data_IF_243185903433
#
_entry.id   IF_243185903433
#
_cell.length_a   1.000
_cell.length_b   1.000
_cell.length_c   1.000
_cell.angle_alpha   90.00
_cell.angle_beta   90.00
_cell.angle_gamma   90.00
#
_symmetry.space_group_name_H-M   'P 1'
#
loop_
_entity.id
_entity.type
_entity.pdbx_description
1 polymer ?
#
# COMPACT_ATOMS: atom_id res chain seq x y z
N UNK A 1 1.23 18.04 -3.88
CA UNK A 1 -0.53 18.35 -3.35
C UNK A 1 -0.84 16.69 -3.43
N UNK A 2 -1.70 16.40 -2.22
CA UNK A 2 -2.56 15.24 -2.20
C UNK A 2 -3.57 15.38 -2.60
N UNK A 3 -4.41 14.28 -3.21
CA UNK A 3 -5.99 14.44 -3.60
C UNK A 3 -6.78 12.91 -3.91
N UNK A 4 -7.72 12.80 -4.33
CA UNK A 4 -8.06 11.40 -4.48
C UNK A 4 -7.58 11.11 -5.80
N UNK A 5 -7.26 9.39 -6.01
CA UNK A 5 -6.99 8.58 -7.22
C UNK A 5 -8.55 8.98 -7.90
N UNK A 6 -8.01 8.90 -9.81
CA UNK A 6 -9.25 8.85 -10.51
C UNK A 6 -8.59 8.00 -11.60
N UNK A 7 -9.90 7.98 -12.28
CA UNK A 7 -9.46 6.80 -13.61
C UNK A 7 -8.23 7.47 -14.75
N UNK A 8 -8.60 8.41 -14.52
CA UNK A 8 -7.19 9.31 -15.88
C UNK A 8 -5.80 8.96 -15.21
N UNK A 9 -5.81 8.62 -14.09
CA UNK A 9 -4.55 8.31 -13.51
C UNK A 9 -4.01 7.07 -14.24
N UNK A 10 -4.94 5.97 -14.10
CA UNK A 10 -4.39 4.83 -14.81
C UNK A 10 -3.48 4.27 -15.44
N UNK A 11 -3.71 4.99 -16.80
CA UNK A 11 -2.81 4.82 -17.83
C UNK A 11 -1.38 5.51 -17.62
N UNK A 12 -1.33 6.43 -17.30
CA UNK A 12 0.18 7.09 -16.40
C UNK A 12 0.74 6.21 -15.57
N UNK A 13 -0.45 5.64 -14.53
CA UNK A 13 0.27 5.09 -13.39
C UNK A 13 0.93 3.80 -14.37
N UNK A 14 0.09 3.27 -14.68
CA UNK A 14 0.23 1.44 -15.00
C UNK A 14 1.83 1.58 -16.35
N UNK A 15 1.81 2.77 -16.98
CA UNK A 15 2.95 2.53 -17.46
C UNK A 15 4.21 2.77 -17.36
N UNK A 16 4.37 3.18 -16.21
CA UNK A 16 5.55 3.61 -15.23
C UNK A 16 5.55 2.79 -14.19
N UNK A 17 4.76 2.46 -13.66
CA UNK A 17 4.92 1.32 -12.61
C UNK A 17 5.80 0.42 -12.20
N UNK A 18 6.12 -0.72 -13.34
CA UNK A 18 7.59 -1.69 -13.10
C UNK A 18 8.62 -1.13 -13.18
N UNK A 19 9.09 0.40 -13.43
CA UNK A 19 10.18 0.93 -13.20
C UNK A 19 10.49 1.87 -12.19
N UNK A 20 9.26 2.02 -11.62
CA UNK A 20 9.44 2.51 -10.24
C UNK A 20 9.95 1.04 -9.07
N UNK A 21 9.73 0.20 -9.93
CA UNK A 21 10.34 -1.12 -9.04
C UNK A 21 11.37 -1.90 -9.70
N UNK A 22 12.44 -0.79 -10.16
CA UNK A 22 13.25 -1.69 -10.96
C UNK A 22 13.53 -2.51 -11.71
N UNK A 23 12.26 -2.41 -12.94
CA UNK A 23 11.85 -3.31 -14.13
C UNK A 23 10.59 -4.26 -13.46
N UNK A 24 10.58 -4.98 -12.49
CA UNK A 24 9.91 -6.18 -11.56
C UNK A 24 8.30 -5.59 -11.97
N UNK A 25 7.70 -6.91 -12.38
CA UNK A 25 6.41 -6.55 -13.21
C UNK A 25 5.57 -6.42 -11.98
N UNK A 26 5.11 -5.56 -11.45
CA UNK A 26 4.12 -5.72 -10.69
C UNK A 26 3.07 -4.49 -10.66
N UNK A 27 2.50 -4.07 -12.48
CA UNK A 27 1.23 -3.34 -12.89
C UNK A 27 0.66 -4.72 -12.99
N UNK A 28 0.77 -5.50 -13.03
CA UNK A 28 -0.93 -7.16 -12.33
C UNK A 28 -1.37 -6.62 -11.25
N UNK A 29 -0.71 -6.44 -10.39
CA UNK A 29 -0.96 -6.16 -8.98
C UNK A 29 -1.83 -5.25 -8.67
N UNK A 30 -2.25 -3.45 -9.73
CA UNK A 30 -2.94 -2.82 -9.14
C UNK A 30 -3.57 -2.84 -10.85
N UNK A 31 -5.01 -3.19 -10.66
CA UNK A 31 -6.58 -3.08 -11.44
C UNK A 31 -6.60 -1.84 -11.92
N UNK A 32 -7.17 -1.75 -12.94
CA UNK A 32 -8.06 -0.97 -12.93
C UNK A 32 -9.21 -0.16 -11.94
N UNK A 33 -9.80 -0.90 -11.25
CA UNK A 33 -11.00 -1.21 -10.40
C UNK A 33 -10.51 -0.52 -9.00
N UNK A 34 -9.42 -0.40 -9.19
CA UNK A 34 -8.90 0.63 -7.81
C UNK A 34 -9.36 2.17 -8.23
N UNK A 35 -8.73 2.08 -9.25
CA UNK A 35 -8.87 3.62 -9.89
C UNK A 35 -10.16 4.20 -10.20
N UNK A 36 -11.27 3.59 -10.24
CA UNK A 36 -12.69 3.53 -10.67
C UNK A 36 -13.61 3.35 -8.99
N UNK A 37 -13.16 2.59 -8.40
CA UNK A 37 -14.44 1.66 -7.26
C UNK A 37 -13.71 2.04 -6.13
N UNK A 38 -12.58 2.88 -5.93
CA UNK A 38 -12.23 2.52 -4.37
C UNK A 38 -11.74 4.00 -3.77
N UNK A 39 -12.21 5.01 -5.25
CA UNK A 39 -10.79 6.45 -4.70
C UNK A 39 -12.00 7.37 -3.70
N UNK A 40 -12.91 6.45 -2.89
CA UNK A 40 -12.90 7.83 -1.36
C UNK A 40 -11.64 7.26 -0.70
N UNK A 41 -10.92 6.08 -0.61
CA UNK A 41 -10.02 5.50 0.21
C UNK A 41 -8.87 5.20 -0.13
N UNK A 42 -8.51 6.03 -1.62
CA UNK A 42 -7.34 5.74 -2.47
C UNK A 42 -6.73 7.23 -2.94
N UNK A 43 -5.25 7.72 -2.70
CA UNK A 43 -5.07 8.59 -3.03
C UNK A 43 -3.79 8.63 -4.11
N UNK A 44 -3.37 10.11 -4.65
CA UNK A 44 -2.32 10.72 -5.76
C UNK A 44 -1.42 11.81 -4.92
N UNK A 45 -0.32 12.02 -4.99
CA UNK A 45 0.18 12.85 -5.51
C UNK A 45 0.58 13.54 -6.61
N UNK A 46 0.19 14.35 -6.61
CA UNK A 46 0.39 15.15 -8.10
C UNK A 46 1.36 16.27 -7.91
N UNK A 47 2.71 16.48 -9.03
CA UNK A 47 3.43 17.61 -8.63
C UNK A 47 3.78 18.15 -9.70
N UNK A 48 3.98 19.30 -10.75
CA UNK A 48 4.10 19.67 -11.89
C UNK A 48 3.54 18.69 -13.53
N UNK A 49 1.73 18.40 -12.49
CA UNK A 49 0.83 17.85 -13.35
C UNK A 49 1.48 16.29 -13.29
N UNK A 50 2.11 16.24 -12.83
CA UNK A 50 2.00 14.24 -13.30
C UNK A 50 2.05 13.65 -11.54
N UNK A 51 1.32 12.33 -11.56
CA UNK A 51 1.63 11.94 -10.73
C UNK A 51 2.61 11.07 -9.83
N UNK A 52 2.97 11.30 -8.67
CA UNK A 52 4.87 10.97 -8.14
C UNK A 52 4.68 10.17 -7.76
N UNK A 53 3.21 9.70 -6.53
CA UNK A 53 3.13 8.92 -5.70
C UNK A 53 1.12 8.65 -5.72
N UNK A 54 1.60 6.83 -4.90
CA UNK A 54 -0.36 6.77 -5.15
C UNK A 54 -0.58 5.78 -3.94
N UNK A 55 -1.73 5.99 -3.38
CA UNK A 55 -2.16 4.75 -2.82
C UNK A 55 -3.39 4.40 -2.86
N UNK A 56 -3.40 3.13 -3.34
CA UNK A 56 -4.66 2.15 -3.17
C UNK A 56 -5.15 1.92 -2.42
N UNK A 57 -6.50 1.93 -1.43
CA UNK A 57 -6.95 0.99 -0.41
C UNK A 57 -8.32 1.16 -0.57
N UNK A 58 -9.28 0.05 1.06
CA UNK A 58 -10.46 0.45 0.91
C UNK A 58 -10.51 -0.10 2.37
N UNK A 59 -11.84 -0.28 2.65
CA UNK A 59 -13.09 -0.35 3.75
C UNK A 59 -12.89 -2.33 3.54
N UNK A 60 -12.64 -2.77 4.74
CA UNK A 60 -12.84 -4.16 3.96
C UNK A 60 -14.39 -4.39 4.18
N UNK A 61 -15.14 -4.90 3.11
CA UNK A 61 -16.63 -5.42 3.51
C UNK A 61 -16.95 -6.34 4.36
N UNK A 62 -15.94 -7.30 4.49
CA UNK A 62 -16.26 -8.57 5.59
C UNK A 62 -15.93 -7.96 7.05
N UNK A 63 -14.98 -6.97 7.38
CA UNK A 63 -15.02 -6.44 8.79
C UNK A 63 -14.55 -4.88 8.27
N UNK A 64 -15.97 -3.86 8.58
CA UNK A 64 -16.14 -2.62 8.45
C UNK A 64 -15.13 -1.61 9.04
N UNK A 65 -14.82 -2.23 10.34
CA UNK A 65 -13.96 -1.88 11.45
C UNK A 65 -12.70 -1.33 10.97
N UNK A 66 -12.73 -2.31 9.82
CA UNK A 66 -10.69 -2.46 8.94
C UNK A 66 -11.04 -1.82 7.91
N UNK A 67 -9.54 -1.63 7.65
CA UNK A 67 -9.19 -0.95 6.31
C UNK A 67 -8.08 -1.51 6.08
N UNK A 68 -7.71 -1.78 4.32
CA UNK A 68 -6.65 -2.45 3.86
C UNK A 68 -5.94 -1.64 3.15
N UNK A 69 -4.54 -1.57 3.24
CA UNK A 69 -3.48 -0.49 1.72
C UNK A 69 -3.38 -1.99 1.06
N UNK A 70 -3.75 -1.66 -0.70
CA UNK A 70 -3.36 -2.47 -0.87
C UNK A 70 -1.97 -2.39 -1.79
N UNK A 71 -2.03 -1.11 -2.06
CA UNK A 71 -0.47 -0.74 -3.16
C UNK A 71 -0.06 0.75 -2.80
N UNK A 72 0.86 0.79 -2.47
CA UNK A 72 1.74 2.32 -2.38
C UNK A 72 2.96 2.36 -3.56
N UNK A 73 3.19 3.21 -4.15
CA UNK A 73 4.10 3.59 -4.70
C UNK A 73 4.54 4.90 -4.92
N UNK A 74 5.77 5.61 -5.06
CA UNK A 74 6.59 6.73 -4.75
C UNK A 74 7.89 6.14 -6.40
N UNK A 75 7.80 7.77 -6.95
CA UNK A 75 8.21 7.95 -7.51
C UNK A 75 9.89 7.83 -7.20
N UNK A 76 10.74 7.36 -8.13
CA UNK A 76 12.23 6.60 -7.81
C UNK A 76 12.91 8.45 -6.88
N UNK A 77 12.80 9.18 -8.02
CA UNK A 77 13.34 10.66 -7.80
C UNK A 77 13.06 10.59 -6.56
N UNK A 78 11.33 10.81 -6.59
CA UNK A 78 10.76 11.70 -5.18
C UNK A 78 10.81 10.96 -3.90
N UNK A 79 11.29 9.52 -3.82
CA UNK A 79 11.63 8.98 -2.89
C UNK A 79 12.69 10.08 -1.79
N UNK A 80 12.39 9.28 -0.13
CA UNK A 80 13.19 10.02 1.17
C UNK A 80 12.61 11.02 1.10
N UNK A 81 11.06 11.65 0.61
CA UNK A 81 10.72 13.28 0.75
C UNK A 81 9.39 12.71 2.26
N UNK A 82 9.50 11.89 2.13
CA UNK A 82 8.46 11.51 3.35
C UNK A 82 6.85 11.69 2.67
N UNK A 83 7.00 11.38 1.75
CA UNK A 83 5.71 11.44 0.85
C UNK A 83 4.63 10.03 1.30
N UNK A 84 5.49 8.52 0.78
CA UNK A 84 4.74 7.58 1.66
C UNK A 84 3.93 7.85 2.98
N UNK A 85 4.86 8.64 4.29
CA UNK A 85 4.28 8.87 5.21
C UNK A 85 3.15 9.93 5.24
N UNK A 86 2.56 10.79 4.33
CA UNK A 86 2.15 11.58 4.02
C UNK A 86 0.99 10.78 3.49
N UNK A 87 1.04 10.12 2.73
CA UNK A 87 0.20 9.57 2.11
C UNK A 87 -0.83 8.39 2.72
N UNK A 88 -0.03 7.64 4.11
CA UNK A 88 -0.47 7.14 4.90
C UNK A 88 -1.07 7.57 6.07
N UNK A 89 -0.78 8.91 6.17
CA UNK A 89 -1.36 9.67 7.31
C UNK A 89 -2.83 10.57 6.10
N UNK A 90 -3.09 10.57 4.93
CA UNK A 90 -4.44 10.66 4.77
C UNK A 90 -5.08 9.77 4.54
N UNK A 91 -4.72 8.68 4.56
CA UNK A 91 -5.28 7.29 4.36
C UNK A 91 -5.94 7.26 5.60
N UNK A 92 -5.01 7.13 7.01
CA UNK A 92 -5.38 6.78 8.14
C UNK A 92 -6.64 8.16 8.27
N UNK A 93 -6.26 8.64 8.14
CA UNK A 93 -7.73 10.11 8.71
C UNK A 93 -8.92 9.89 8.20
N UNK A 94 -8.54 9.01 6.53
CA UNK A 94 -10.11 9.10 5.72
C UNK A 94 -10.69 7.79 6.46
N UNK A 95 -9.98 6.41 6.54
CA UNK A 95 -10.81 5.78 6.75
C UNK A 95 -11.33 5.85 8.44
N UNK A 96 -10.63 6.59 9.34
CA UNK A 96 -10.88 7.00 10.84
C UNK A 96 -11.96 7.69 10.72
N UNK A 97 -12.17 8.61 10.09
CA UNK A 97 -13.79 8.97 9.67
C UNK A 97 -14.73 8.11 9.25
N UNK A 98 -14.41 7.01 8.79
CA UNK A 98 -15.44 5.77 8.03
C UNK A 98 -15.20 5.16 9.39
N UNK A 99 -15.00 5.38 10.28
CA UNK A 99 -15.17 4.28 11.50
C UNK A 99 -13.97 3.00 11.69
N UNK A 100 -13.01 3.33 10.99
CA UNK A 100 -12.13 2.03 10.77
C UNK A 100 -11.28 2.51 12.24
N UNK A 101 -10.97 1.08 12.87
CA UNK A 101 -9.76 1.26 13.73
C UNK A 101 -8.80 0.25 13.87
N UNK A 102 -8.25 0.12 12.81
CA UNK A 102 -7.11 -0.71 12.12
C UNK A 102 -7.06 -0.99 10.92
N UNK A 103 -5.79 -0.86 10.26
CA UNK A 103 -5.36 -1.05 8.75
C UNK A 103 -4.39 -2.29 8.66
N UNK A 104 -4.82 -2.77 7.24
CA UNK A 104 -3.79 -3.66 7.47
C UNK A 104 -3.07 -3.89 6.03
N UNK A 105 -2.33 -4.23 6.14
CA UNK A 105 -1.47 -4.66 4.70
C UNK A 105 -0.38 -6.10 4.44
N UNK A 106 -0.01 -6.61 3.94
CA UNK A 106 1.04 -7.31 3.52
C UNK A 106 1.99 -6.59 2.97
N UNK A 107 3.44 -7.57 2.90
CA UNK A 107 4.04 -7.46 2.20
C UNK A 107 4.97 -8.48 1.58
N UNK A 108 6.42 -8.92 1.14
CA UNK A 108 7.18 -9.89 1.00
C UNK A 108 8.16 -9.53 1.97
N UNK A 109 8.15 -11.35 2.71
CA UNK A 109 9.32 -10.85 3.43
C UNK A 109 11.12 -10.66 3.19
N UNK A 110 10.97 -10.13 1.61
CA UNK A 110 12.07 -10.05 0.97
C UNK A 110 12.39 -8.44 1.19
N UNK A 111 10.91 -7.85 0.66
CA UNK A 111 11.07 -6.30 0.54
C UNK A 111 11.51 -5.32 2.12
N UNK A 112 12.58 -5.27 2.61
CA UNK A 112 13.19 -5.09 4.00
C UNK A 112 12.75 -3.58 4.00
N UNK A 113 13.12 -2.95 3.08
CA UNK A 113 12.82 -1.45 3.00
C UNK A 113 11.06 -1.12 3.02
N UNK A 114 10.31 -2.06 2.67
CA UNK A 114 8.75 -1.92 3.23
C UNK A 114 8.33 -2.68 4.07
N UNK A 115 8.94 -3.57 5.25
CA UNK A 115 9.48 -3.67 6.65
C UNK A 115 10.03 -2.62 7.30
N UNK A 116 11.12 -2.68 7.14
CA UNK A 116 11.43 -1.13 7.93
C UNK A 116 10.18 -0.10 7.80
N UNK A 117 9.77 1.05 6.98
CA UNK A 117 8.46 1.56 6.77
C UNK A 117 7.61 1.47 7.54
N UNK A 118 6.87 0.01 7.36
CA UNK A 118 5.55 -0.24 8.42
C UNK A 118 6.09 -0.56 9.68
N UNK A 119 6.89 -0.93 9.51
CA UNK A 119 7.68 -0.49 11.18
C UNK A 119 7.47 0.54 11.92
N UNK A 120 8.18 1.45 11.34
CA UNK A 120 8.33 2.96 12.29
C UNK A 120 6.91 3.54 11.69
N UNK A 121 5.81 3.19 11.12
CA UNK A 121 4.56 3.58 10.73
C UNK A 121 4.08 3.01 12.27
N UNK A 122 4.54 2.35 12.43
CA UNK A 122 3.74 1.92 14.02
C UNK A 122 3.25 0.29 13.46
N UNK A 123 3.22 0.00 12.28
CA UNK A 123 2.45 -1.26 11.96
C UNK A 123 3.30 -2.44 13.01
N UNK A 124 2.21 -3.79 13.26
CA UNK A 124 3.08 -4.90 14.22
C UNK A 124 2.48 -5.55 12.81
N UNK A 125 3.76 -6.85 13.25
CA UNK A 125 3.74 -8.11 12.30
C UNK A 125 2.27 -8.63 13.07
N UNK A 126 1.74 -9.35 12.45
CA UNK A 126 0.38 -10.22 12.82
C UNK A 126 1.05 -12.05 13.23
N UNK A 127 0.33 -12.74 13.27
CA UNK A 127 0.76 -13.97 13.17
C UNK A 127 1.64 -14.38 11.83
N UNK A 128 2.58 -15.31 12.49
CA UNK A 128 3.33 -16.16 11.38
C UNK A 128 3.34 -17.43 11.47
N UNK A 129 3.41 -18.27 10.22
CA UNK A 129 3.56 -19.73 10.20
C UNK A 129 4.94 -20.47 10.01
N UNK A 130 5.91 -19.71 9.77
CA UNK A 130 7.12 -19.61 9.80
C UNK A 130 8.22 -18.95 9.36
N UNK A 131 9.10 -18.94 8.49
CA UNK A 131 10.09 -18.51 8.56
C UNK A 131 11.13 -17.75 7.39
N UNK A 132 10.98 -17.02 6.42
CA UNK A 132 12.17 -16.85 5.58
C UNK A 132 13.24 -15.86 5.14
N UNK A 133 14.50 -16.48 5.06
CA UNK A 133 16.00 -16.10 5.74
C UNK A 133 15.83 -15.27 7.28
N UNK A 134 15.19 -15.78 8.31
CA UNK A 134 14.81 -15.17 9.55
C UNK A 134 13.56 -14.41 9.53
N UNK A 135 13.14 -14.08 8.49
CA UNK A 135 11.73 -13.44 8.79
C UNK A 135 10.33 -13.51 9.30
N UNK A 136 10.32 -13.91 10.12
CA UNK A 136 8.80 -14.13 10.52
C UNK A 136 7.72 -13.74 9.00
N UNK A 137 6.75 -14.96 9.04
CA UNK A 137 5.66 -14.30 7.88
C UNK A 137 4.89 -15.63 7.80
N UNK A 138 4.11 -15.60 6.73
CA UNK A 138 3.01 -16.55 6.23
C UNK A 138 3.27 -17.64 5.16
N UNK A 139 3.47 -18.49 5.66
CA UNK A 139 4.27 -19.34 4.06
C UNK A 139 2.81 -19.26 3.93
N UNK A 140 3.35 -19.80 1.95
CA UNK A 140 2.39 -19.90 1.07
C UNK A 140 1.17 -19.10 1.27
N UNK A 141 1.33 -17.45 1.80
CA UNK A 141 0.09 -16.65 1.88
C UNK A 141 -0.70 -16.61 0.56
N UNK A 142 0.11 -16.78 -0.41
CA UNK A 142 -0.31 -16.85 -2.03
C UNK A 142 0.15 -17.59 -2.17
N UNK A 143 -0.23 -18.60 -3.78
CA UNK A 143 0.73 -19.80 -3.96
C UNK A 143 1.45 -20.18 -4.20
N UNK A 144 2.08 -21.01 -4.20
CA UNK A 144 3.34 -21.01 -5.68
C UNK A 144 4.61 -20.56 -4.50
N UNK A 145 4.89 -20.56 -3.23
CA UNK A 145 5.62 -19.84 -2.42
C UNK A 145 5.85 -18.55 -2.00
N UNK A 146 4.80 -17.51 -2.70
CA UNK A 146 4.28 -16.38 -2.50
C UNK A 146 4.19 -16.39 -0.70
N UNK A 147 5.04 -16.31 -0.18
CA UNK A 147 4.99 -15.64 1.51
C UNK A 147 4.77 -14.69 1.51
N UNK A 148 4.17 -13.54 2.64
CA UNK A 148 4.13 -12.69 3.05
C UNK A 148 4.06 -12.58 4.73
N UNK A 149 4.29 -11.56 4.65
CA UNK A 149 3.96 -10.53 6.01
C UNK A 149 3.04 -9.86 6.10
N UNK A 150 2.36 -10.23 7.30
CA UNK A 150 1.09 -9.66 7.73
C UNK A 150 0.98 -8.55 8.94
N UNK A 151 0.91 -7.10 8.40
CA UNK A 151 1.16 -6.43 9.31
C UNK A 151 -0.26 -5.78 9.62
N UNK A 152 -0.76 -5.36 10.86
CA UNK A 152 -1.84 -4.47 11.82
C UNK A 152 -1.13 -3.68 12.18
N UNK A 153 -2.04 -2.17 12.01
CA UNK A 153 -2.13 -1.02 12.92
C UNK A 153 -3.33 -0.58 13.55
N UNK A 154 -3.34 -0.50 14.95
CA UNK A 154 -4.60 0.19 15.74
C UNK A 154 -4.53 2.00 15.50
N UNK A 155 -5.63 1.86 14.95
CA UNK A 155 -5.72 3.71 15.31
C UNK A 155 -6.06 4.23 16.46
N UNK A 156 -5.51 5.38 16.69
CA UNK A 156 -6.04 5.79 18.15
C UNK A 156 -6.67 7.28 17.85
#
# INVERSE_FOLDING_TARGET
>A
MIRHLEERDYDPVITVIDEWWGGRKMSHLLPRVFFIHFRPTSFAIEEGGSVIGFLAGFVSQTNPEQAYIHFVGIHPVHRRRGLGRELYKHFFDSVRGLGCHTVRCITSPVNKDSIGFHTRMGFEMEHATGEHNGVPCVLNYELNGEHRVLFAKTLS
#
